data_IF_818605002259
#
_entry.id   IF_818605002259
#
_cell.length_a   1.000
_cell.length_b   1.000
_cell.length_c   1.000
_cell.angle_alpha   90.00
_cell.angle_beta   90.00
_cell.angle_gamma   90.00
#
_symmetry.space_group_name_H-M   'P 1'
#
loop_
_entity.id
_entity.type
_entity.pdbx_description
1 polymer ?
#
# COMPACT_ATOMS: atom_id res chain seq x y z
N UNK A 1 -6.21 -0.88 13.95
CA UNK A 1 -5.56 -0.67 12.98
C UNK A 1 -5.12 -1.56 11.76
N UNK A 2 -5.30 -1.51 10.42
CA UNK A 2 -5.32 -2.65 9.44
C UNK A 2 -4.03 -2.18 8.63
N UNK A 3 -3.62 -3.72 8.30
CA UNK A 3 -2.35 -3.70 7.39
C UNK A 3 -2.76 -4.03 6.01
N UNK A 4 -1.47 -3.37 4.99
CA UNK A 4 -2.19 -3.95 3.80
C UNK A 4 -1.01 -4.01 2.80
N UNK A 5 -1.11 -5.02 2.10
CA UNK A 5 0.53 -5.24 0.76
C UNK A 5 -0.20 -5.18 -0.16
N UNK A 6 0.40 -3.87 -0.74
CA UNK A 6 -0.27 -2.92 -2.37
C UNK A 6 1.33 -3.30 -3.28
N UNK A 7 0.66 -3.94 -4.63
CA UNK A 7 1.65 -4.13 -5.25
C UNK A 7 1.89 -2.99 -6.07
N UNK A 8 2.90 -2.39 -6.33
CA UNK A 8 3.34 -1.29 -6.81
C UNK A 8 3.44 -1.66 -8.67
N UNK A 9 2.59 -0.55 -9.12
CA UNK A 9 3.07 -0.12 -10.62
C UNK A 9 4.40 -0.20 -11.03
N UNK A 10 5.59 -0.23 -11.56
CA UNK A 10 6.75 0.05 -12.01
C UNK A 10 6.93 1.49 -12.38
N UNK A 11 8.27 2.07 -12.13
CA UNK A 11 8.36 2.97 -12.12
C UNK A 11 8.01 3.95 -11.35
N UNK A 12 7.64 4.33 -10.38
CA UNK A 12 6.57 4.87 -9.17
C UNK A 12 7.52 5.55 -8.26
N UNK A 13 7.00 7.32 -8.36
CA UNK A 13 7.45 7.83 -7.67
C UNK A 13 6.96 7.45 -6.01
N UNK A 14 7.95 7.42 -5.32
CA UNK A 14 7.84 6.74 -4.04
C UNK A 14 7.83 8.09 -2.89
N UNK A 15 8.40 9.06 -3.74
CA UNK A 15 7.81 10.46 -2.64
C UNK A 15 6.64 11.13 -2.94
N UNK A 16 5.93 10.93 -4.37
CA UNK A 16 4.80 11.38 -4.72
C UNK A 16 3.75 10.46 -3.85
N UNK A 17 4.28 9.59 -3.67
CA UNK A 17 3.16 8.12 -3.64
C UNK A 17 2.72 8.38 -1.99
N UNK A 18 4.31 8.87 -0.94
CA UNK A 18 4.24 9.10 0.22
C UNK A 18 3.24 10.31 0.84
N UNK A 19 3.32 11.51 -0.30
CA UNK A 19 2.39 12.97 0.18
C UNK A 19 0.91 12.23 -0.30
N UNK A 20 0.71 11.43 -0.97
CA UNK A 20 -0.98 11.06 -1.65
C UNK A 20 -1.20 10.48 -0.47
N UNK A 21 -0.30 8.92 0.38
CA UNK A 21 -0.88 8.03 1.59
C UNK A 21 -1.06 9.55 2.40
N UNK A 22 -0.32 10.33 2.72
CA UNK A 22 -0.29 11.31 3.49
C UNK A 22 -1.55 11.83 3.45
N UNK A 23 -2.18 12.70 2.67
CA UNK A 23 -3.07 12.92 2.89
C UNK A 23 -4.22 12.48 3.02
N UNK A 24 -4.68 10.83 2.71
CA UNK A 24 -5.44 10.04 3.43
C UNK A 24 -4.98 9.53 4.42
N UNK A 25 -4.46 9.85 5.25
CA UNK A 25 -3.91 9.06 6.77
C UNK A 25 -3.37 7.65 6.50
N UNK A 26 -2.64 7.45 5.35
CA UNK A 26 -2.58 5.76 5.08
C UNK A 26 -0.70 6.32 5.39
N UNK A 27 -0.67 5.04 6.44
CA UNK A 27 1.41 5.27 6.25
C UNK A 27 2.18 3.84 5.59
N UNK A 28 2.96 4.84 4.91
CA UNK A 28 3.65 3.43 4.51
C UNK A 28 4.74 3.00 5.16
N UNK A 29 5.02 1.94 5.66
CA UNK A 29 5.73 1.06 6.66
C UNK A 29 6.71 0.53 5.85
N UNK A 30 6.74 -0.10 5.10
CA UNK A 30 7.82 -0.93 4.22
C UNK A 30 8.04 -0.50 2.57
N UNK A 31 8.76 -0.50 1.80
CA UNK A 31 8.55 -0.96 1.07
C UNK A 31 9.73 -1.92 0.14
N UNK A 32 9.80 -2.89 -0.52
CA UNK A 32 10.12 -4.23 -1.02
C UNK A 32 10.29 -4.00 -2.11
N UNK A 33 11.83 -3.24 -2.40
CA UNK A 33 11.87 -2.10 -4.23
C UNK A 33 11.84 -3.62 -5.13
N UNK A 34 13.08 -4.79 -4.28
CA UNK A 34 13.69 -5.57 -5.34
C UNK A 34 11.88 -6.27 -5.84
N UNK A 35 10.77 -6.45 -5.15
CA UNK A 35 9.58 -7.10 -5.45
C UNK A 35 8.52 -6.25 -6.23
N UNK A 36 8.52 -4.67 -5.83
CA UNK A 36 7.41 -4.06 -6.20
C UNK A 36 6.34 -3.62 -5.46
N UNK A 37 6.40 -4.28 -4.12
CA UNK A 37 5.46 -4.08 -2.66
C UNK A 37 5.43 -3.05 -1.77
N UNK A 38 4.33 -2.99 -1.47
CA UNK A 38 4.57 -1.64 -0.30
C UNK A 38 3.34 -2.21 0.76
N UNK A 39 3.79 -1.78 2.32
CA UNK A 39 3.29 -2.21 2.69
C UNK A 39 2.49 -0.82 3.65
N UNK A 40 1.26 -1.24 3.69
CA UNK A 40 0.60 0.46 3.95
C UNK A 40 -0.36 -0.12 5.02
N UNK A 41 -0.69 0.75 6.14
CA UNK A 41 -1.45 0.80 7.71
C UNK A 41 -2.22 2.18 7.24
N UNK A 42 -3.30 1.80 7.76
CA UNK A 42 -4.36 2.65 7.89
C UNK A 42 -5.86 2.15 8.96
N UNK A 43 -6.48 3.65 9.38
CA UNK A 43 -7.46 2.83 10.37
C UNK A 43 -8.94 2.56 9.51
N UNK A 44 -8.60 3.03 8.04
CA UNK A 44 -9.86 3.34 7.17
C UNK A 44 -9.63 1.96 6.24
N UNK A 45 -10.19 1.44 5.47
CA UNK A 45 -9.83 0.50 4.13
C UNK A 45 -9.17 1.43 3.13
N UNK A 46 -7.90 0.82 2.72
CA UNK A 46 -7.43 1.19 1.80
C UNK A 46 -7.93 0.49 0.11
N UNK A 47 -8.23 1.46 -0.59
CA UNK A 47 -9.08 0.54 -1.79
C UNK A 47 -7.90 1.00 -3.10
N UNK A 48 -7.55 0.27 -3.56
CA UNK A 48 -6.83 0.34 -5.21
C UNK A 48 -7.66 1.49 -5.42
N UNK A 49 -8.36 1.47 -5.93
CA UNK A 49 -8.92 2.69 -6.99
C UNK A 49 -8.79 4.07 -6.33
N UNK A 50 -8.36 4.45 -4.69
CA UNK A 50 -7.74 5.30 -4.68
C UNK A 50 -6.74 5.93 -5.09
N UNK A 51 -5.65 5.06 -5.44
CA UNK A 51 -4.31 4.96 -5.55
C UNK A 51 -4.23 4.94 -7.33
N UNK A 52 -5.29 4.14 -8.52
CA UNK A 52 -4.89 3.28 -9.27
C UNK A 52 -3.73 3.85 -10.41
N UNK A 53 -3.05 5.38 -10.29
CA UNK A 53 -1.71 5.49 -10.51
C UNK A 53 -0.64 4.80 -9.73
N UNK A 54 -0.44 4.21 -8.66
CA UNK A 54 0.62 3.74 -8.11
C UNK A 54 0.11 2.29 -7.78
N UNK A 55 -0.51 1.70 -7.39
CA UNK A 55 -1.12 0.50 -7.38
C UNK A 55 -1.85 -0.98 -8.71
N UNK A 56 -0.86 -1.93 -8.72
CA UNK A 56 -1.74 -3.01 -9.22
C UNK A 56 -2.49 -3.77 -8.51
N UNK A 57 -2.36 -3.61 -7.36
CA UNK A 57 -3.19 -4.29 -6.41
C UNK A 57 -2.88 -4.25 -4.49
N UNK A 58 -4.02 -3.69 -3.74
CA UNK A 58 -4.02 -4.03 -2.53
C UNK A 58 -4.82 -4.94 -1.99
N UNK A 59 -4.41 -5.86 -0.90
CA UNK A 59 -4.40 -6.53 -0.46
C UNK A 59 -4.71 -6.36 1.25
N UNK A 60 -5.77 -6.50 2.14
CA UNK A 60 -5.95 -6.42 3.23
C UNK A 60 -4.74 -7.62 3.70
N UNK A 61 -3.65 -7.42 4.91
CA UNK A 61 -3.05 -8.34 5.46
C UNK A 61 -4.25 -9.24 6.65
N UNK A 62 -4.71 -9.98 6.45
CA UNK A 62 -5.53 -11.49 7.22
C UNK A 62 -4.10 -12.07 7.56
N UNK A 63 -4.65 -11.65 9.05
CA UNK A 63 -3.69 -12.60 9.84
C UNK A 63 -4.14 -14.48 9.34
N UNK A 64 -4.64 -14.76 8.55
CA UNK A 64 -5.28 -16.37 8.34
C UNK A 64 -4.24 -16.83 7.79
N UNK A 65 -2.97 -16.59 8.58
CA UNK A 65 -2.00 -18.02 9.13
C UNK A 65 -2.79 -18.89 9.99
N UNK A 66 -4.17 -19.85 9.13
CA UNK A 66 -4.28 -21.28 9.61
C UNK A 66 -3.59 -21.81 8.55
N UNK A 67 -2.16 -23.02 9.50
CA UNK A 67 -1.42 -23.78 8.83
C UNK A 67 -2.35 -24.75 9.33
#
# INVERSE_FOLDING_TARGET
MKVYLAILKTDIDIKELKEQLKKKKITLKAHYKTIGVAKLESELPVLKDNFNDYFISVEEDKDNLTI
#
